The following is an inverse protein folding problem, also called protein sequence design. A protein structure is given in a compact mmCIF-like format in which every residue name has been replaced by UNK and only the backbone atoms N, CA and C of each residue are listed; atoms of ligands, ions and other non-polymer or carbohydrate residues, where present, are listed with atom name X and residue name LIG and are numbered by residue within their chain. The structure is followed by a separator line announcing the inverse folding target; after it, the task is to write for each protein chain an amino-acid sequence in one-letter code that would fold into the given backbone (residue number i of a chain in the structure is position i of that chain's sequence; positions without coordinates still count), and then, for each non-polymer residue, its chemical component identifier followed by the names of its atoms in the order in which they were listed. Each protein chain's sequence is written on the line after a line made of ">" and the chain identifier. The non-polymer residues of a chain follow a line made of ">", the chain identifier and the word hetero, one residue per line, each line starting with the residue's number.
data_IF_108016542125
#
_entry.id   IF_108016542125
#
_cell.length_a   1.000
_cell.length_b   1.000
_cell.length_c   1.000
_cell.angle_alpha   90.00
_cell.angle_beta   90.00
_cell.angle_gamma   90.00
#
_symmetry.space_group_name_H-M   'P 1'
#
loop_
_entity.id
_entity.type
_entity.pdbx_description
1 polymer ?
#
# COMPACT_ATOMS: atom_id res chain seq x y z
N UNK A 1 16.34 -3.29 10.94
CA UNK A 1 14.91 -3.19 10.47
C UNK A 1 15.29 -1.23 10.09
N UNK A 2 15.12 -1.11 8.96
CA UNK A 2 15.20 0.01 8.32
C UNK A 2 14.64 0.53 7.25
N UNK A 3 13.15 -0.03 6.70
CA UNK A 3 13.09 0.01 5.37
C UNK A 3 11.61 0.39 5.34
N UNK A 4 10.95 1.55 4.82
CA UNK A 4 9.58 2.27 4.53
C UNK A 4 8.91 0.75 3.53
N UNK A 5 9.00 0.07 3.30
CA UNK A 5 8.64 -1.18 2.83
C UNK A 5 7.96 -1.99 4.05
N UNK A 6 8.16 -1.33 5.15
CA UNK A 6 7.72 -1.82 6.16
C UNK A 6 6.15 -1.79 6.55
N UNK A 7 5.83 -0.80 6.22
CA UNK A 7 4.38 0.00 6.72
C UNK A 7 3.43 -0.50 5.17
N UNK A 8 3.80 -1.31 4.00
CA UNK A 8 3.33 -2.10 3.41
C UNK A 8 2.88 -2.97 3.79
N UNK A 9 4.17 -4.07 4.95
CA UNK A 9 4.07 -5.20 5.58
C UNK A 9 2.79 -5.01 6.28
N UNK A 10 2.74 -4.21 7.44
CA UNK A 10 1.60 -3.82 8.03
C UNK A 10 -0.03 -3.43 7.34
N UNK A 11 0.40 -3.09 6.41
CA UNK A 11 -1.20 -3.04 5.57
C UNK A 11 -1.35 -4.37 5.15
N UNK A 12 -0.99 -5.45 4.38
CA UNK A 12 -0.78 -6.21 4.45
C UNK A 12 -1.21 -7.72 5.31
N UNK A 13 -0.76 -6.97 6.27
CA UNK A 13 -1.18 -8.39 7.64
C UNK A 13 -2.16 -7.66 8.25
N UNK A 14 -2.87 -6.61 7.85
CA UNK A 14 -4.25 -5.97 8.44
C UNK A 14 -3.79 -5.20 9.99
N UNK A 15 -2.56 -5.14 9.96
CA UNK A 15 -2.30 -4.80 11.38
C UNK A 15 -2.91 -3.44 12.02
N UNK A 16 -3.86 -3.82 12.71
CA UNK A 16 -5.09 -2.77 13.31
C UNK A 16 -3.99 -2.18 14.66
N UNK A 17 -2.98 -2.72 15.29
CA UNK A 17 -2.59 -1.60 16.21
C UNK A 17 -2.06 -0.68 15.62
N UNK A 18 -0.99 -0.64 14.94
CA UNK A 18 -0.14 0.29 13.66
C UNK A 18 -1.02 1.23 12.98
N UNK A 19 -2.33 0.36 12.19
CA UNK A 19 -2.69 1.45 11.65
C UNK A 19 -4.17 1.98 12.25
N UNK A 20 -4.09 3.55 12.80
CA UNK A 20 -5.07 4.72 12.92
C UNK A 20 -6.16 5.02 12.63
N UNK A 21 -6.21 4.87 10.85
CA UNK A 21 -7.35 5.04 10.47
C UNK A 21 -7.01 4.95 9.02
N UNK A 22 -8.00 4.06 7.84
CA UNK A 22 -7.81 3.63 6.59
C UNK A 22 -9.66 4.48 6.15
N UNK A 23 -8.67 5.17 4.85
CA UNK A 23 -9.90 6.09 3.93
C UNK A 23 -9.61 5.28 2.60
N UNK A 24 -10.88 4.45 2.43
CA UNK A 24 -11.26 4.62 0.23
C UNK A 24 -11.45 5.50 0.26
N UNK A 25 -10.42 5.74 -1.56
CA UNK A 25 -10.40 7.02 -1.98
C UNK A 25 -10.65 6.90 -3.54
N UNK A 26 -10.65 5.62 -3.98
CA UNK A 26 -11.35 5.05 -5.09
C UNK A 26 -11.59 3.41 -4.99
N UNK A 27 -13.29 3.03 -5.24
CA UNK A 27 -13.88 1.64 -5.54
C UNK A 27 -13.81 1.42 -6.69
N UNK A 28 -13.61 0.51 -7.76
CA UNK A 28 -14.24 -0.08 -8.75
C UNK A 28 -13.91 -1.41 -9.38
N UNK A 29 -14.89 -2.31 -9.87
CA UNK A 29 -14.05 -3.61 -9.38
C UNK A 29 -12.83 -3.93 -10.23
N UNK A 30 -12.13 -3.33 -10.80
CA UNK A 30 -10.61 -3.27 -11.36
C UNK A 30 -9.26 -2.46 -10.70
N UNK A 31 -10.18 -1.86 -9.87
CA UNK A 31 -8.89 -0.67 -8.81
C UNK A 31 -9.96 -0.17 -7.83
N UNK A 32 -8.73 -0.70 -6.71
CA UNK A 32 -9.08 0.46 -5.36
C UNK A 32 -7.87 1.31 -5.37
N UNK A 33 -8.21 2.36 -4.47
CA UNK A 33 -7.38 3.27 -3.74
C UNK A 33 -7.64 3.41 -2.18
N UNK A 34 -6.12 3.41 -1.36
CA UNK A 34 -7.07 3.58 -0.02
C UNK A 34 -5.86 4.67 0.65
N UNK A 35 -6.28 5.32 1.51
CA UNK A 35 -4.91 6.00 2.44
C UNK A 35 -5.13 5.23 3.71
N UNK A 36 -4.06 4.54 4.09
CA UNK A 36 -3.54 4.20 5.75
C UNK A 36 -3.07 5.41 6.18
N UNK A 37 -3.40 5.90 7.40
CA UNK A 37 -2.48 6.32 8.33
C UNK A 37 -1.94 5.89 9.54
N UNK A 38 -0.67 5.85 10.16
CA UNK A 38 0.02 5.52 11.06
C UNK A 38 0.04 6.03 12.54
N UNK A 39 -0.06 5.81 13.58
CA UNK A 39 0.01 6.03 14.74
C UNK A 39 1.44 6.84 14.98
N UNK A 40 2.57 7.08 13.79
CA UNK A 40 3.95 7.55 13.75
C UNK A 40 3.68 8.64 12.96
N UNK A 41 2.81 8.63 12.28
CA UNK A 41 2.53 10.07 11.35
C UNK A 41 2.53 9.56 9.83
N UNK A 42 2.88 8.33 9.72
CA UNK A 42 3.37 8.24 8.55
C UNK A 42 2.21 8.10 7.80
N UNK A 43 2.10 8.56 6.46
CA UNK A 43 0.63 8.07 5.56
C UNK A 43 1.17 7.09 3.95
N UNK A 44 0.71 6.38 3.85
CA UNK A 44 0.85 5.40 2.42
C UNK A 44 -0.58 5.40 1.59
N UNK A 45 -0.29 5.19 0.75
CA UNK A 45 -1.36 5.38 -0.13
C UNK A 45 -0.94 3.97 -0.92
N UNK A 46 -2.63 2.97 -0.69
CA UNK A 46 -2.26 1.56 -1.06
C UNK A 46 -3.25 1.76 -2.52
N UNK A 47 -2.25 0.78 -3.73
CA UNK A 47 -3.11 0.94 -4.82
C UNK A 47 -3.41 -1.04 -5.49
N UNK A 48 -4.50 -1.25 -5.73
CA UNK A 48 -3.99 -2.25 -6.30
C UNK A 48 -4.89 -2.09 -7.61
N UNK A 49 -4.85 -2.87 -8.28
CA UNK A 49 -5.08 -2.93 -9.88
C UNK A 49 -5.60 -4.57 -10.54
N UNK A 50 -6.08 -4.68 -11.44
CA UNK A 50 -6.32 -6.45 -12.15
C UNK A 50 -5.12 -6.11 -13.15
N UNK A 51 -4.45 -7.31 -13.33
CA UNK A 51 -3.47 -7.42 -14.36
C UNK A 51 -4.38 -7.02 -15.86
N UNK A 52 -3.53 -6.64 -16.77
CA UNK A 52 -4.02 -5.81 -17.60
C UNK A 52 -4.54 -6.34 -18.58
N UNK A 53 -4.62 -8.65 -18.58
CA UNK A 53 -5.79 -9.29 -19.22
C UNK A 53 -7.15 -9.30 -18.96
N UNK A 54 -7.41 -8.52 -18.01
CA UNK A 54 -9.11 -7.75 -17.32
C UNK A 54 -9.62 -9.15 -16.47
N UNK A 55 -8.85 -10.13 -16.46
CA UNK A 55 -9.65 -11.36 -15.78
C UNK A 55 -9.36 -10.68 -13.74
N UNK A 56 -10.19 -10.10 -13.55
CA UNK A 56 -10.26 -10.71 -12.29
C UNK A 56 -9.95 -12.12 -12.28
N UNK A 57 -8.51 -12.07 -11.13
CA UNK A 57 -7.82 -13.65 -11.49
C UNK A 57 -8.62 -14.77 -10.62
N UNK A 58 -9.10 -15.73 -11.42
CA UNK A 58 -9.71 -16.46 -10.42
C UNK A 58 -8.80 -16.74 -9.09
N UNK A 59 -8.04 -16.80 -8.76
CA UNK A 59 -6.99 -16.88 -7.86
C UNK A 59 -6.78 -15.57 -6.89
N UNK A 60 -7.71 -14.72 -7.13
CA UNK A 60 -6.98 -13.61 -6.75
C UNK A 60 -5.50 -12.49 -6.48
N UNK A 61 -4.88 -12.88 -7.94
CA UNK A 61 -3.97 -12.11 -8.12
C UNK A 61 -4.30 -10.56 -8.60
N UNK A 62 -3.78 -9.39 -8.15
CA UNK A 62 -4.08 -8.49 -8.46
C UNK A 62 -2.55 -7.92 -8.32
N UNK A 63 -2.49 -6.48 -9.27
CA UNK A 63 -1.11 -5.69 -9.33
C UNK A 63 -1.31 -4.95 -7.67
N UNK A 64 -0.05 -4.81 -6.90
CA UNK A 64 -0.26 -3.96 -6.10
C UNK A 64 1.18 -3.06 -5.59
N UNK A 65 0.12 -1.74 -4.95
CA UNK A 65 1.58 -0.39 -5.31
C UNK A 65 1.16 0.30 -4.32
N UNK A 66 2.65 0.51 -2.91
CA UNK A 66 2.45 1.21 -1.63
C UNK A 66 3.38 2.34 -2.08
N UNK A 67 2.74 3.65 -1.65
CA UNK A 67 3.36 5.11 -2.19
C UNK A 67 3.35 5.67 -0.86
N UNK A 68 4.84 5.90 -0.34
CA UNK A 68 5.03 6.70 1.34
C UNK A 68 4.14 7.99 0.61
N UNK A 69 3.37 8.60 1.49
CA UNK A 69 3.06 9.69 0.70
C UNK A 69 3.62 10.81 1.73
N UNK A 70 3.78 10.71 3.14
CA UNK A 70 4.04 11.29 3.92
C UNK A 70 4.84 10.49 5.15
N UNK A 71 6.32 10.91 5.20
CA UNK A 71 7.16 10.21 6.21
C UNK A 71 6.81 10.13 7.72
N UNK A 72 6.98 9.34 8.43
CA UNK A 72 6.34 9.22 9.65
C UNK A 72 7.42 10.64 10.57
N UNK A 73 7.09 10.89 11.63
CA UNK A 73 7.32 12.44 12.95
C UNK A 73 7.59 11.39 14.15
N UNK A 74 9.07 11.43 14.60
CA UNK A 74 10.25 11.59 13.94
C UNK A 74 10.41 10.63 12.68
N UNK A 75 11.28 11.60 12.03
CA UNK A 75 12.10 10.46 10.79
C UNK A 75 13.28 10.00 10.75
N UNK A 76 13.49 9.39 11.76
CA UNK A 76 14.94 8.91 12.33
C UNK A 76 15.76 8.49 11.12
N UNK A 77 14.95 7.90 10.37
CA UNK A 77 15.77 7.09 8.85
C UNK A 77 15.61 7.98 8.09
N UNK A 78 15.21 9.28 7.70
CA UNK A 78 15.00 10.31 6.64
C UNK A 78 14.26 9.59 5.74
N UNK A 79 13.46 8.79 5.46
CA UNK A 79 12.54 8.09 4.68
C UNK A 79 12.38 9.32 3.61
N UNK A 80 11.87 9.73 2.18
CA UNK A 80 11.45 10.01 1.41
C UNK A 80 9.79 9.82 1.09
N UNK A 81 9.03 10.56 0.91
CA UNK A 81 7.89 10.28 0.01
C UNK A 81 8.43 9.36 -1.40
N UNK A 82 7.18 8.53 -1.78
CA UNK A 82 7.53 7.58 -3.00
C UNK A 82 7.31 6.20 -2.87
N UNK A 83 7.07 5.74 -3.93
CA UNK A 83 7.12 4.00 -4.13
C UNK A 83 7.69 3.09 -2.97
N UNK A 84 7.36 2.56 -1.99
CA UNK A 84 7.94 1.99 -1.34
C UNK A 84 8.09 0.32 -1.49
N UNK A 85 6.83 -0.27 -1.81
CA UNK A 85 6.66 -1.82 -2.19
C UNK A 85 5.91 -1.53 -3.81
N UNK A 86 6.07 -2.37 -4.67
CA UNK A 86 5.24 -3.04 -5.61
C UNK A 86 5.25 -4.51 -5.74
N UNK A 87 4.25 -5.19 -5.92
CA UNK A 87 4.03 -6.39 -5.74
C UNK A 87 3.44 -7.18 -7.58
N UNK A 88 4.13 -7.33 -8.26
CA UNK A 88 3.72 -7.24 -10.03
C UNK A 88 3.57 -8.91 -10.04
N UNK A 89 2.14 -9.33 -10.70
CA UNK A 89 2.17 -10.62 -11.34
C UNK A 89 2.51 -11.12 -12.94
N UNK A 90 3.18 -11.92 -12.99
CA UNK A 90 3.45 -11.70 -14.37
C UNK A 90 2.54 -11.40 -15.39
N UNK A 91 1.97 -11.47 -16.74
CA UNK A 91 1.58 -11.57 -18.02
C UNK A 91 1.70 -12.90 -18.39
N UNK A 92 0.47 -13.63 -18.34
CA UNK A 92 0.86 -14.71 -19.18
C UNK A 92 0.90 -14.97 -20.18
#
# INVERSE_FOLDING_TARGET
>A
MNNAAEYAELIMADDCESIIAETPTAYTPDRIERIYEFADGAVVKYEWQSTPDGRTSPDGKYNHRFTLVKPPMPNPHRFKAGVIKVIEYPKN
#
